data_IF_076950980930
#
_entry.id   IF_076950980930
#
_cell.length_a   1.000
_cell.length_b   1.000
_cell.length_c   1.000
_cell.angle_alpha   90.00
_cell.angle_beta   90.00
_cell.angle_gamma   90.00
#
_symmetry.space_group_name_H-M   'P 1'
#
loop_
_entity.id
_entity.type
_entity.pdbx_description
1 polymer ?
#
# COMPACT_ATOMS: atom_id res chain seq x y z
N UNK A 1 53.54 77.01 78.95
CA UNK A 1 53.91 75.93 79.22
C UNK A 1 52.87 74.78 79.10
N UNK A 2 53.99 73.63 78.79
CA UNK A 2 53.07 72.13 78.33
C UNK A 2 53.16 71.99 76.25
N UNK A 3 54.29 71.67 76.30
CA UNK A 3 55.09 70.50 75.32
C UNK A 3 54.55 69.95 74.39
N UNK A 4 55.26 70.02 73.35
CA UNK A 4 55.41 68.77 71.89
C UNK A 4 54.75 67.63 72.23
N UNK A 5 54.24 67.14 71.17
CA UNK A 5 54.80 66.04 70.40
C UNK A 5 54.18 65.31 68.80
N UNK A 6 54.92 64.67 68.53
CA UNK A 6 55.06 64.69 66.96
C UNK A 6 54.51 63.16 66.48
N UNK A 7 54.27 63.36 64.94
CA UNK A 7 54.19 61.71 64.68
C UNK A 7 52.58 61.26 64.18
N UNK A 8 52.51 60.88 62.77
CA UNK A 8 51.58 59.71 62.70
C UNK A 8 50.62 59.90 61.10
N UNK A 9 51.19 59.62 60.29
CA UNK A 9 50.67 59.47 59.01
C UNK A 9 49.30 58.29 59.00
N UNK A 10 48.28 58.34 58.33
CA UNK A 10 47.37 57.58 57.63
C UNK A 10 46.28 57.88 56.89
N UNK A 11 46.32 57.22 55.56
CA UNK A 11 45.07 56.70 54.60
C UNK A 11 43.40 56.79 54.85
N UNK A 12 43.15 57.94 53.55
CA UNK A 12 41.92 57.57 52.84
C UNK A 12 42.37 57.39 51.49
N UNK A 13 42.44 56.76 50.62
CA UNK A 13 40.62 56.42 49.65
C UNK A 13 41.16 55.43 49.07
N UNK A 14 39.58 54.78 48.82
CA UNK A 14 39.44 53.74 47.64
C UNK A 14 40.20 52.35 47.70
N UNK A 15 39.33 51.39 47.92
CA UNK A 15 38.84 50.08 47.38
C UNK A 15 38.59 50.10 45.86
N UNK A 16 39.71 49.15 45.19
CA UNK A 16 39.23 48.52 43.85
C UNK A 16 39.30 47.13 43.83
N UNK A 17 38.06 46.74 44.14
CA UNK A 17 37.79 45.52 44.04
C UNK A 17 37.73 44.94 42.32
N UNK A 18 38.91 44.38 41.85
CA UNK A 18 38.49 43.82 40.14
C UNK A 18 37.76 43.05 40.15
N UNK A 19 36.61 43.08 40.22
CA UNK A 19 35.50 42.15 39.60
C UNK A 19 36.02 41.68 38.22
N UNK A 20 36.88 40.66 38.58
CA UNK A 20 36.73 40.06 36.67
C UNK A 20 35.54 39.71 36.39
N UNK A 21 34.33 40.46 35.77
CA UNK A 21 32.85 39.74 35.28
C UNK A 21 33.61 38.97 33.84
N UNK A 22 33.62 37.36 34.62
CA UNK A 22 33.48 36.15 33.76
C UNK A 22 32.10 36.38 33.38
N UNK A 23 32.02 37.04 31.94
CA UNK A 23 31.59 36.98 30.86
C UNK A 23 30.69 35.73 30.41
N UNK A 24 30.08 35.21 30.98
CA UNK A 24 29.46 33.64 30.39
C UNK A 24 28.88 34.03 29.02
N UNK A 25 29.95 33.82 27.88
CA UNK A 25 29.43 34.14 26.74
C UNK A 25 28.31 32.42 26.42
N UNK A 26 26.93 32.64 26.22
CA UNK A 26 26.50 31.71 26.24
C UNK A 26 26.19 31.98 24.92
N UNK A 27 26.77 31.05 23.68
CA UNK A 27 26.19 31.29 22.33
C UNK A 27 25.39 30.49 22.16
N UNK A 28 24.19 31.12 21.37
CA UNK A 28 22.76 30.69 21.17
C UNK A 28 22.59 30.25 19.91
N UNK A 29 22.10 28.89 19.70
CA UNK A 29 22.11 28.79 17.91
C UNK A 29 20.69 27.87 18.12
N UNK A 30 19.97 28.81 16.90
CA UNK A 30 18.62 28.38 16.06
C UNK A 30 18.54 27.26 15.38
N UNK A 31 17.55 25.99 16.60
CA UNK A 31 17.70 25.29 15.58
C UNK A 31 16.10 25.32 14.71
N UNK A 32 16.36 25.06 13.49
CA UNK A 32 15.09 24.92 12.80
C UNK A 32 15.06 23.52 12.02
N UNK A 33 13.67 22.94 13.13
CA UNK A 33 13.50 21.14 12.89
C UNK A 33 11.90 21.50 11.75
N UNK A 34 12.20 20.84 10.37
CA UNK A 34 10.86 20.76 9.83
C UNK A 34 10.93 19.20 9.50
N UNK A 35 9.52 18.80 9.24
CA UNK A 35 9.08 17.30 8.85
C UNK A 35 7.79 17.74 8.17
N UNK A 36 7.40 16.27 7.36
CA UNK A 36 6.44 16.31 7.26
C UNK A 36 5.45 15.04 7.43
N UNK A 37 4.38 14.72 7.39
CA UNK A 37 3.41 13.30 8.09
C UNK A 37 2.71 13.27 6.62
N UNK A 38 2.60 12.05 6.29
CA UNK A 38 1.95 11.57 4.93
C UNK A 38 1.41 10.48 4.98
N UNK A 39 0.36 9.80 4.36
CA UNK A 39 -0.62 8.98 4.34
C UNK A 39 0.41 7.72 3.29
N UNK A 40 0.13 6.46 3.74
CA UNK A 40 1.43 5.98 2.83
C UNK A 40 0.47 4.63 1.84
N UNK A 41 -1.17 4.46 2.03
CA UNK A 41 -2.05 4.12 1.73
C UNK A 41 -3.31 4.34 0.73
N UNK A 42 -3.60 3.35 -0.03
CA UNK A 42 -5.46 4.13 -0.57
C UNK A 42 -6.06 3.15 0.07
N UNK A 43 -7.19 3.81 0.12
CA UNK A 43 -8.83 2.90 1.07
C UNK A 43 -9.30 2.58 -0.07
N UNK A 44 -9.51 0.76 0.25
CA UNK A 44 -10.54 -0.04 -0.97
C UNK A 44 -11.67 0.26 -0.49
N UNK A 45 -12.84 0.33 -1.68
CA UNK A 45 -13.96 0.88 -1.06
C UNK A 45 -15.29 0.12 -0.96
N UNK A 46 -15.12 -1.27 -2.02
CA UNK A 46 -15.81 -2.03 -2.34
C UNK A 46 -15.53 -3.60 -2.06
N UNK A 47 -14.40 -3.40 -0.95
CA UNK A 47 -13.79 -5.03 -0.09
C UNK A 47 -14.51 -4.76 1.45
N UNK A 48 -15.88 -5.14 1.60
CA UNK A 48 -16.32 -5.32 2.64
C UNK A 48 -15.49 -6.10 3.81
N UNK A 49 -14.74 -5.52 4.71
CA UNK A 49 -13.35 -6.01 5.59
C UNK A 49 -12.89 -7.19 4.88
N UNK A 50 -12.38 -6.57 3.70
CA UNK A 50 -11.65 -7.39 2.70
C UNK A 50 -11.87 -8.28 1.56
N UNK A 51 -13.44 -8.73 1.88
CA UNK A 51 -13.54 -9.61 0.87
C UNK A 51 -14.70 -8.79 0.11
N UNK A 52 -15.00 -9.82 -1.22
CA UNK A 52 -15.27 -9.17 -2.31
C UNK A 52 -16.27 -10.91 -2.76
N UNK A 53 -17.47 -10.98 -3.51
CA UNK A 53 -17.94 -12.13 -3.79
C UNK A 53 -18.16 -12.04 -5.44
N UNK A 54 -17.75 -12.32 -6.56
CA UNK A 54 -18.28 -12.67 -7.73
C UNK A 54 -19.10 -14.00 -7.83
N UNK A 55 -20.42 -13.48 -8.10
CA UNK A 55 -20.89 -14.64 -8.73
C UNK A 55 -21.37 -15.24 -10.22
N UNK A 56 -20.29 -15.41 -10.24
CA UNK A 56 -20.08 -16.25 -12.73
C UNK A 56 -21.32 -16.85 -12.65
N UNK A 57 -22.04 -16.85 -11.80
CA UNK A 57 -23.64 -17.41 -12.04
C UNK A 57 -23.17 -18.84 -12.77
N UNK A 58 -24.38 -19.47 -13.73
CA UNK A 58 -24.44 -21.22 -14.29
C UNK A 58 -24.28 -20.97 -15.47
N UNK A 59 -23.40 -21.81 -16.27
CA UNK A 59 -23.11 -22.09 -17.77
C UNK A 59 -23.40 -23.72 -17.90
N UNK A 60 -23.84 -24.03 -19.04
CA UNK A 60 -23.73 -25.02 -19.75
C UNK A 60 -22.83 -25.53 -19.96
N UNK A 61 -22.59 -26.80 -20.13
CA UNK A 61 -21.29 -27.73 -20.64
C UNK A 61 -20.99 -27.81 -21.64
N UNK A 62 -21.84 -27.10 -23.09
CA UNK A 62 -21.94 -27.05 -24.25
C UNK A 62 -21.24 -25.45 -24.06
N UNK A 63 -21.24 -24.24 -23.79
CA UNK A 63 -20.23 -23.28 -23.69
C UNK A 63 -19.29 -23.51 -24.02
N UNK A 64 -18.55 -24.78 -23.47
CA UNK A 64 -17.19 -24.86 -23.93
C UNK A 64 -16.76 -25.92 -24.63
N UNK A 65 -15.61 -25.62 -25.69
CA UNK A 65 -15.49 -26.21 -26.69
C UNK A 65 -14.40 -26.62 -26.94
N UNK A 66 -13.26 -26.67 -25.61
CA UNK A 66 -12.52 -27.21 -25.12
C UNK A 66 -11.33 -26.59 -24.48
N UNK A 67 -10.11 -27.09 -24.12
CA UNK A 67 -9.05 -26.59 -23.50
C UNK A 67 -8.98 -24.93 -23.44
N UNK A 68 -8.48 -24.17 -22.72
CA UNK A 68 -8.89 -22.92 -22.71
C UNK A 68 -10.36 -22.31 -22.89
N UNK A 69 -11.01 -22.83 -23.81
CA UNK A 69 -12.70 -21.93 -23.94
C UNK A 69 -12.97 -21.55 -22.36
N UNK A 70 -13.38 -20.32 -22.54
CA UNK A 70 -14.05 -19.91 -21.27
C UNK A 70 -15.79 -19.53 -21.36
N UNK A 71 -16.12 -20.08 -20.18
CA UNK A 71 -17.69 -20.13 -20.02
C UNK A 71 -18.22 -18.97 -19.62
N UNK A 72 -19.22 -19.06 -18.71
CA UNK A 72 -19.56 -17.33 -17.61
C UNK A 72 -18.41 -16.52 -17.48
N UNK A 73 -18.24 -15.43 -17.63
CA UNK A 73 -17.35 -14.83 -17.24
C UNK A 73 -17.80 -13.36 -16.50
N UNK A 74 -17.67 -12.77 -15.42
CA UNK A 74 -18.36 -11.60 -15.20
C UNK A 74 -17.33 -10.47 -14.63
N UNK A 75 -17.32 -9.20 -14.85
CA UNK A 75 -16.77 -8.09 -14.77
C UNK A 75 -17.05 -7.23 -13.34
N UNK A 76 -15.85 -7.39 -12.72
CA UNK A 76 -15.94 -6.13 -11.37
C UNK A 76 -14.73 -5.29 -10.97
N UNK A 77 -14.96 -4.43 -10.35
CA UNK A 77 -13.59 -3.53 -9.73
C UNK A 77 -13.01 -3.58 -8.85
N UNK A 78 -11.78 -3.22 -8.36
CA UNK A 78 -11.45 -2.61 -7.39
C UNK A 78 -11.14 -1.10 -7.28
N UNK A 79 -12.08 -0.51 -6.28
CA UNK A 79 -12.37 0.67 -6.19
C UNK A 79 -10.90 1.28 -5.07
N UNK A 80 -10.52 2.76 -5.57
CA UNK A 80 -9.28 3.24 -4.34
C UNK A 80 -9.93 4.67 -4.03
N UNK A 81 -10.23 4.96 -3.08
CA UNK A 81 -10.18 6.68 -2.68
C UNK A 81 -8.79 7.20 -1.54
N UNK A 82 -9.14 7.94 -1.33
CA UNK A 82 -7.90 8.90 -0.73
C UNK A 82 -6.99 8.73 -0.80
N UNK A 83 -6.55 7.97 -1.83
CA UNK A 83 -4.64 7.93 -2.68
C UNK A 83 -4.18 8.99 -2.14
N UNK A 84 -2.77 9.39 -1.34
CA UNK A 84 -1.98 10.44 -1.31
C UNK A 84 -1.64 10.99 -2.59
N UNK A 85 -1.63 12.40 -2.82
CA UNK A 85 -1.34 13.11 -4.05
C UNK A 85 0.02 13.83 -4.25
N UNK A 86 0.43 14.51 -5.00
CA UNK A 86 1.55 15.31 -4.79
C UNK A 86 2.71 14.37 -5.42
N UNK A 87 4.12 15.56 -5.04
CA UNK A 87 5.37 15.23 -4.85
C UNK A 87 5.81 13.99 -4.12
N UNK A 88 5.04 13.57 -3.22
CA UNK A 88 5.37 12.54 -1.93
C UNK A 88 3.68 11.78 -1.96
N UNK A 89 3.35 11.51 -2.99
CA UNK A 89 2.08 10.84 -2.81
C UNK A 89 2.44 9.45 -3.80
N UNK A 90 1.33 8.65 -3.97
CA UNK A 90 1.72 7.36 -4.23
C UNK A 90 1.24 7.70 -5.60
N UNK A 91 2.53 7.04 -6.32
CA UNK A 91 2.73 7.40 -8.00
C UNK A 91 1.92 5.89 -8.76
N UNK A 92 1.55 5.12 -7.92
CA UNK A 92 1.22 3.72 -8.92
C UNK A 92 0.80 2.73 -7.44
N UNK A 93 -0.14 2.45 -7.98
CA UNK A 93 -0.86 1.35 -7.18
C UNK A 93 -1.07 -0.30 -7.94
N UNK A 94 0.07 -1.34 -7.46
CA UNK A 94 0.61 -2.37 -8.33
C UNK A 94 -0.47 -3.83 -7.63
N UNK A 95 -1.10 -4.10 -8.28
CA UNK A 95 -1.79 -5.32 -8.25
C UNK A 95 -1.84 -6.54 -8.49
N UNK A 96 -1.28 -7.67 -7.95
CA UNK A 96 -1.10 -8.73 -8.29
C UNK A 96 -2.53 -10.15 -7.58
N UNK A 97 -2.50 -10.84 -8.49
CA UNK A 97 -3.34 -12.06 -8.07
C UNK A 97 -2.52 -13.47 -7.30
N UNK A 98 -3.15 -13.95 -6.15
CA UNK A 98 -2.49 -14.96 -5.66
C UNK A 98 -3.39 -15.94 -5.13
N UNK A 99 -2.92 -17.50 -5.19
CA UNK A 99 -4.37 -18.41 -4.67
C UNK A 99 -3.76 -20.03 -5.09
N UNK A 100 -4.27 -20.96 -4.87
CA UNK A 100 -3.85 -22.31 -5.33
C UNK A 100 -4.27 -22.29 -7.10
N UNK A 101 -3.15 -22.75 -7.20
CA UNK A 101 -2.82 -23.12 -9.17
C UNK A 101 -3.60 -24.07 -9.33
N UNK A 102 -4.31 -23.79 -9.84
CA UNK A 102 -4.51 -25.42 -10.94
C UNK A 102 -3.56 -26.49 -11.29
N UNK A 103 -3.96 -27.54 -10.98
CA UNK A 103 -3.10 -28.26 -11.78
C UNK A 103 -2.49 -28.88 -13.18
N UNK A 104 -3.60 -28.51 -13.82
CA UNK A 104 -3.18 -28.55 -15.14
C UNK A 104 -3.48 -27.24 -15.85
N UNK A 105 -4.07 -26.41 -15.64
CA UNK A 105 -4.21 -24.88 -15.82
C UNK A 105 -3.09 -24.14 -14.92
N UNK A 106 -1.95 -24.32 -14.93
CA UNK A 106 -1.07 -23.66 -13.48
C UNK A 106 -1.29 -22.27 -13.51
N UNK A 107 -1.71 -21.26 -14.60
CA UNK A 107 -1.43 -19.91 -14.22
C UNK A 107 -2.51 -19.73 -13.71
N UNK A 108 -4.05 -20.21 -13.87
CA UNK A 108 -5.01 -19.72 -13.75
C UNK A 108 -5.22 -20.69 -11.78
N UNK A 109 -6.24 -20.46 -11.72
CA UNK A 109 -6.44 -20.65 -10.06
C UNK A 109 -7.58 -22.01 -10.05
N UNK A 110 -7.24 -22.69 -9.35
CA UNK A 110 -8.11 -24.33 -8.60
C UNK A 110 -9.19 -24.06 -8.16
N UNK A 111 -10.67 -24.84 -8.40
CA UNK A 111 -11.75 -24.87 -8.34
C UNK A 111 -11.65 -25.96 -7.51
N UNK A 112 -12.24 -25.40 -5.41
CA UNK A 112 -12.66 -26.28 -4.80
C UNK A 112 -14.07 -26.86 -4.65
N UNK A 113 -14.87 -26.44 -5.61
CA UNK A 113 -15.85 -26.80 -6.35
C UNK A 113 -16.35 -28.56 -6.56
N UNK A 114 -17.22 -29.42 -6.53
CA UNK A 114 -17.62 -30.49 -7.13
C UNK A 114 -17.79 -30.49 -8.53
N UNK A 115 -17.64 -29.72 -9.65
CA UNK A 115 -17.32 -29.67 -10.96
C UNK A 115 -15.54 -29.82 -11.28
N UNK A 116 -15.51 -30.87 -12.51
CA UNK A 116 -14.18 -30.96 -13.01
C UNK A 116 -13.36 -30.51 -13.85
N UNK A 117 -12.50 -30.24 -14.41
CA UNK A 117 -12.26 -29.69 -15.49
C UNK A 117 -12.36 -28.25 -15.60
N UNK A 118 -12.21 -27.47 -15.08
CA UNK A 118 -12.88 -26.18 -14.69
C UNK A 118 -11.56 -25.57 -13.90
N UNK A 119 -11.35 -24.68 -13.70
CA UNK A 119 -10.42 -23.32 -13.36
C UNK A 119 -10.74 -22.02 -13.49
N UNK A 120 -10.48 -21.30 -12.71
CA UNK A 120 -10.87 -19.53 -13.06
C UNK A 120 -9.98 -19.30 -13.28
N UNK A 121 -10.01 -18.09 -14.08
CA UNK A 121 -9.07 -17.00 -14.36
C UNK A 121 -9.82 -15.65 -13.94
N UNK A 122 -8.64 -14.55 -13.63
CA UNK A 122 -9.05 -13.03 -13.26
C UNK A 122 -8.14 -12.53 -14.77
N UNK A 123 -8.86 -11.63 -15.43
CA UNK A 123 -7.89 -11.18 -16.34
C UNK A 123 -8.24 -9.31 -16.11
N UNK A 124 -7.41 -8.92 -16.15
CA UNK A 124 -6.87 -7.55 -16.75
C UNK A 124 -7.53 -7.24 -18.50
N UNK A 125 -8.26 -6.75 -18.93
CA UNK A 125 -8.62 -6.72 -20.47
C UNK A 125 -8.30 -8.15 -20.68
N UNK A 126 -7.65 -8.11 -21.98
CA UNK A 126 -7.08 -9.94 -22.41
C UNK A 126 -5.96 -10.43 -21.58
N UNK A 127 -5.35 -9.64 -20.56
CA UNK A 127 -4.46 -10.24 -20.06
C UNK A 127 -4.73 -11.08 -18.74
N UNK A 128 -4.73 -12.58 -18.13
CA UNK A 128 -5.09 -13.41 -17.53
C UNK A 128 -3.72 -13.09 -16.59
N UNK A 129 -4.27 -12.85 -15.36
CA UNK A 129 -3.45 -12.47 -13.79
C UNK A 129 -2.69 -14.46 -13.48
N UNK A 130 -1.76 -14.26 -13.39
CA UNK A 130 -1.49 -15.52 -12.54
C UNK A 130 -1.44 -15.86 -11.62
N UNK A 131 -1.89 -17.05 -10.80
CA UNK A 131 -1.82 -17.38 -9.43
C UNK A 131 -0.76 -17.30 -8.56
N UNK A 132 0.71 -17.15 -8.91
CA UNK A 132 1.91 -16.78 -8.80
C UNK A 132 1.54 -15.27 -8.52
N UNK A 133 0.93 -14.55 -8.87
CA UNK A 133 1.14 -12.71 -8.64
C UNK A 133 1.95 -12.59 -10.16
N UNK A 134 2.27 -13.46 -11.10
CA UNK A 134 2.25 -12.63 -12.35
C UNK A 134 1.72 -12.33 -13.42
N UNK A 135 1.96 -11.68 -14.31
CA UNK A 135 0.75 -10.14 -14.77
C UNK A 135 0.10 -9.21 -14.17
N UNK A 136 1.28 -9.31 -13.08
CA UNK A 136 0.41 -8.05 -12.17
C UNK A 136 -0.01 -6.48 -12.93
N UNK A 137 -0.91 -5.86 -12.30
CA UNK A 137 -1.90 -4.46 -13.41
C UNK A 137 -0.89 -3.42 -12.59
N UNK A 138 -0.99 -2.25 -12.80
CA UNK A 138 -0.74 -1.05 -12.60
C UNK A 138 -1.55 -0.04 -12.85
N UNK A 139 -2.12 0.48 -11.91
CA UNK A 139 -2.86 1.59 -11.83
C UNK A 139 -2.44 2.75 -11.37
N UNK A 140 -2.53 4.06 -11.95
CA UNK A 140 -2.13 5.33 -11.44
C UNK A 140 -3.47 6.45 -10.91
N UNK A 141 -3.44 6.48 -9.30
CA UNK A 141 -4.20 7.41 -8.77
C UNK A 141 -4.56 8.69 -9.62
N UNK A 142 -5.57 9.13 -9.78
CA UNK A 142 -5.93 10.62 -10.50
C UNK A 142 -5.56 11.87 -9.35
N UNK A 143 -5.72 12.60 -9.50
CA UNK A 143 -5.21 14.16 -9.01
C UNK A 143 -6.15 14.23 -7.76
N UNK A 144 -7.79 13.85 -7.73
CA UNK A 144 -8.57 13.61 -6.51
C UNK A 144 -8.46 12.50 -5.77
N UNK A 145 -7.33 11.47 -5.85
CA UNK A 145 -6.90 10.51 -4.98
C UNK A 145 -7.58 9.54 -5.64
N UNK A 146 -8.43 9.06 -6.06
CA UNK A 146 -9.43 7.66 -6.72
C UNK A 146 -8.47 7.35 -7.78
N UNK A 147 -8.65 5.72 -7.78
CA UNK A 147 -8.56 5.11 -8.77
C UNK A 147 -9.23 3.74 -8.78
N UNK A 148 -9.27 2.79 -10.17
CA UNK A 148 -10.00 2.11 -10.30
C UNK A 148 -9.26 1.02 -11.32
N UNK A 149 -9.05 -0.46 -10.98
CA UNK A 149 -9.18 -1.87 -11.69
C UNK A 149 -10.11 -2.13 -11.87
N UNK A 150 -10.62 -2.08 -13.44
CA UNK A 150 -11.61 -3.10 -14.08
C UNK A 150 -10.76 -4.32 -14.07
N UNK A 151 -11.57 -5.56 -13.75
CA UNK A 151 -11.37 -6.80 -13.80
C UNK A 151 -12.36 -8.05 -14.48
N UNK A 152 -12.07 -9.11 -14.75
CA UNK A 152 -12.68 -10.07 -14.96
C UNK A 152 -12.42 -11.54 -14.37
N UNK A 153 -13.34 -11.73 -13.61
CA UNK A 153 -13.32 -13.57 -13.51
C UNK A 153 -14.23 -14.20 -14.22
N UNK A 154 -13.93 -15.55 -14.49
CA UNK A 154 -14.39 -16.36 -15.73
C UNK A 154 -13.82 -17.96 -15.57
N UNK A 155 -15.13 -18.52 -15.82
CA UNK A 155 -14.69 -19.93 -15.45
C UNK A 155 -13.24 -20.33 -17.29
N UNK A 156 -13.09 -21.24 -16.58
CA UNK A 156 -12.23 -21.76 -18.30
C UNK A 156 -12.37 -23.34 -18.04
N UNK A 157 -12.39 -23.83 -19.27
CA UNK A 157 -12.05 -25.19 -19.51
C UNK A 157 -10.58 -25.51 -19.38
N UNK A 158 -10.22 -26.69 -18.53
CA UNK A 158 -8.98 -27.32 -18.32
C UNK A 158 -8.96 -28.37 -18.77
N UNK A 159 -7.93 -28.78 -19.98
CA UNK A 159 -7.64 -29.56 -20.55
C UNK A 159 -8.36 -30.10 -21.82
N UNK A 160 -8.60 -31.20 -22.29
CA UNK A 160 -9.45 -31.85 -23.50
C UNK A 160 -11.22 -32.26 -23.28
N UNK A 161 -10.66 -32.69 -22.04
CA UNK A 161 -12.33 -32.56 -21.48
C UNK A 161 -13.20 -31.99 -21.01
N UNK A 162 -15.06 -31.80 -21.45
CA UNK A 162 -15.49 -31.07 -21.57
C UNK A 162 -15.66 -31.02 -19.42
N UNK A 163 -16.19 -29.45 -18.93
CA UNK A 163 -16.18 -29.58 -17.62
C UNK A 163 -17.38 -30.78 -17.02
N UNK A 164 -17.16 -31.13 -15.81
CA UNK A 164 -19.07 -31.81 -15.57
C UNK A 164 -19.41 -30.36 -14.57
N UNK A 165 -21.09 -30.98 -14.58
CA UNK A 165 -21.99 -30.78 -13.95
C UNK A 165 -21.77 -30.37 -12.38
N UNK A 166 -21.53 -29.34 -11.49
CA UNK A 166 -21.11 -29.23 -10.63
C UNK A 166 -20.90 -27.64 -10.13
N UNK A 167 -20.68 -27.48 -8.40
CA UNK A 167 -20.45 -26.28 -8.37
C UNK A 167 -18.83 -25.88 -8.93
N UNK A 168 -18.49 -24.32 -9.25
CA UNK A 168 -17.29 -24.00 -8.90
C UNK A 168 -16.94 -23.10 -7.96
N UNK A 169 -16.17 -22.75 -7.25
CA UNK A 169 -15.74 -21.89 -5.87
C UNK A 169 -13.97 -21.83 -5.98
N UNK A 170 -13.58 -20.58 -6.03
CA UNK A 170 -12.64 -20.44 -6.02
C UNK A 170 -12.33 -19.30 -4.75
N UNK A 171 -10.91 -19.32 -3.92
CA UNK A 171 -10.51 -17.98 -3.47
C UNK A 171 -9.16 -17.37 -3.77
N UNK A 172 -9.66 -16.12 -4.39
CA UNK A 172 -8.04 -15.49 -5.19
C UNK A 172 -7.59 -14.25 -4.33
N UNK A 173 -6.92 -14.15 -3.80
CA UNK A 173 -6.17 -12.88 -2.94
C UNK A 173 -5.57 -11.82 -3.69
N UNK A 174 -6.29 -10.71 -4.12
CA UNK A 174 -5.71 -10.07 -4.48
C UNK A 174 -4.56 -8.99 -4.04
N UNK A 175 -2.95 -8.88 -3.94
CA UNK A 175 -2.06 -8.51 -3.38
C UNK A 175 -2.08 -7.31 -3.93
N UNK A 176 -2.10 -5.60 -2.97
CA UNK A 176 -2.07 -4.40 -3.26
C UNK A 176 -0.82 -3.91 -2.67
N UNK A 177 0.17 -3.62 -3.64
CA UNK A 177 1.70 -2.41 -3.33
C UNK A 177 1.56 -1.35 -3.82
N UNK A 178 2.12 -0.29 -2.79
CA UNK A 178 1.71 1.17 -3.01
C UNK A 178 3.72 1.63 -3.56
N UNK A 179 3.37 2.66 -4.47
CA UNK A 179 5.03 3.05 -4.43
C UNK A 179 4.73 4.67 -5.15
#
# INVERSE_FOLDING_TARGET
MSTMKKTGAAAFVASVLLAASMGAQADTVDITVTGKIVETTCKIDNAANSAMTVDLGSVGVDAFSGAGSVGNSKPFELSFSGCPTGADGIANINIAATGTADPIFTNGFASTGDAKNVAIEILSGETAMTSNGGNAIDVVPGEDGSAKAELTAAMVQVGDTAPTVGSVNSVVTMNVTYS
#
